data_IF_942999822881
#
_entry.id   IF_942999822881
#
_cell.length_a   1.000
_cell.length_b   1.000
_cell.length_c   1.000
_cell.angle_alpha   90.00
_cell.angle_beta   90.00
_cell.angle_gamma   90.00
#
_symmetry.space_group_name_H-M   'P 1'
#
loop_
_entity.id
_entity.type
_entity.pdbx_description
1 polymer ?
#
# COMPACT_ATOMS: atom_id res chain seq x y z
N UNK A 1 11.42 -4.74 -23.99
CA UNK A 1 10.88 -3.97 -25.48
C UNK A 1 9.64 -3.64 -25.29
N UNK A 2 9.04 -2.29 -25.20
CA UNK A 2 7.80 -2.24 -25.35
C UNK A 2 6.85 -2.55 -26.70
N UNK A 3 7.51 -2.78 -27.83
CA UNK A 3 6.81 -3.35 -29.00
C UNK A 3 5.70 -4.12 -28.46
N UNK A 4 4.28 -3.51 -28.65
CA UNK A 4 3.14 -4.45 -28.25
C UNK A 4 2.42 -4.30 -27.11
N UNK A 5 2.66 -3.00 -26.27
CA UNK A 5 1.95 -2.83 -25.08
C UNK A 5 1.35 -1.21 -25.71
N UNK A 6 -0.20 -0.98 -25.68
CA UNK A 6 -0.90 0.20 -25.80
C UNK A 6 -0.47 1.10 -24.64
N UNK A 7 -0.15 0.84 -23.58
CA UNK A 7 0.11 1.75 -22.27
C UNK A 7 1.31 1.04 -22.00
N UNK A 8 2.22 2.25 -21.53
CA UNK A 8 3.30 2.05 -20.97
C UNK A 8 3.18 1.80 -19.16
N UNK A 9 3.78 0.50 -18.55
CA UNK A 9 3.66 0.22 -17.20
C UNK A 9 3.77 1.74 -16.34
N UNK A 10 3.09 1.94 -15.22
CA UNK A 10 2.53 3.13 -14.55
C UNK A 10 3.82 3.52 -13.21
N UNK A 11 4.85 2.26 -13.24
CA UNK A 11 6.07 2.28 -12.15
C UNK A 11 7.66 2.38 -13.15
N UNK A 12 7.76 2.81 -14.33
CA UNK A 12 9.16 2.68 -14.86
C UNK A 12 9.42 4.28 -14.78
N UNK A 13 10.77 4.54 -14.45
CA UNK A 13 11.56 5.97 -14.52
C UNK A 13 12.16 6.59 -15.47
N UNK A 14 11.67 5.95 -16.57
CA UNK A 14 12.23 6.45 -17.97
C UNK A 14 12.19 5.88 -19.26
N UNK A 15 11.94 6.49 -20.17
CA UNK A 15 11.26 5.69 -21.68
C UNK A 15 12.63 5.55 -21.96
N UNK A 16 13.22 4.38 -22.30
CA UNK A 16 14.79 3.92 -22.73
C UNK A 16 14.57 3.14 -24.05
N UNK A 17 15.29 3.69 -25.06
CA UNK A 17 15.32 2.86 -26.43
C UNK A 17 16.06 1.46 -26.23
N UNK A 18 16.35 0.86 -25.35
CA UNK A 18 17.49 -0.58 -24.86
C UNK A 18 16.25 -1.12 -24.29
N UNK A 19 16.66 -2.28 -24.31
CA UNK A 19 16.08 -3.39 -23.26
C UNK A 19 15.76 -2.83 -22.30
N UNK A 20 14.53 -3.01 -21.35
CA UNK A 20 13.57 -2.97 -20.52
C UNK A 20 13.63 -3.84 -19.42
N UNK A 21 14.79 -4.13 -18.77
CA UNK A 21 14.51 -5.45 -17.76
C UNK A 21 13.41 -5.11 -16.75
N UNK A 22 12.51 -6.18 -16.57
CA UNK A 22 11.45 -5.87 -15.55
C UNK A 22 11.71 -6.37 -14.10
N UNK A 23 11.73 -6.04 -13.16
CA UNK A 23 12.01 -6.65 -11.67
C UNK A 23 11.58 -8.08 -11.74
N UNK A 24 10.83 -8.97 -12.11
CA UNK A 24 10.74 -10.26 -11.71
C UNK A 24 11.43 -10.58 -13.19
N UNK A 25 12.00 -10.27 -14.22
CA UNK A 25 13.45 -10.60 -14.83
C UNK A 25 14.44 -10.32 -14.34
N UNK A 26 14.83 -9.83 -12.95
CA UNK A 26 16.04 -9.82 -12.34
C UNK A 26 15.92 -10.12 -11.03
N UNK A 27 14.88 -11.05 -10.96
CA UNK A 27 15.29 -12.00 -9.51
C UNK A 27 16.25 -12.53 -9.50
N UNK A 28 17.16 -12.52 -9.99
CA UNK A 28 18.83 -13.32 -9.42
C UNK A 28 19.42 -11.97 -9.24
N UNK A 29 19.30 -10.70 -9.85
CA UNK A 29 20.28 -9.39 -9.50
C UNK A 29 19.84 -8.85 -8.23
N UNK A 30 18.54 -9.03 -7.86
CA UNK A 30 18.00 -8.56 -6.80
C UNK A 30 18.49 -9.60 -5.77
N UNK A 31 18.48 -10.53 -5.52
CA UNK A 31 18.46 -11.48 -4.94
C UNK A 31 20.09 -11.75 -4.67
N UNK A 32 21.17 -11.28 -5.32
CA UNK A 32 22.77 -11.23 -5.27
C UNK A 32 22.71 -9.72 -4.60
N UNK A 33 21.82 -8.81 -4.51
CA UNK A 33 21.91 -7.56 -3.42
C UNK A 33 21.40 -7.64 -2.40
N UNK A 34 20.44 -8.41 -1.70
CA UNK A 34 20.31 -9.16 -0.72
C UNK A 34 21.12 -9.77 -0.54
N UNK A 35 21.89 -10.90 -0.79
CA UNK A 35 23.11 -11.26 -0.21
C UNK A 35 24.20 -10.40 0.06
N UNK A 36 24.41 -9.44 -0.66
CA UNK A 36 25.39 -8.43 -0.13
C UNK A 36 25.26 -7.94 0.72
N UNK A 37 23.60 -7.48 1.05
CA UNK A 37 23.33 -6.58 2.52
C UNK A 37 23.46 -7.78 3.54
N UNK A 38 23.06 -8.94 3.67
CA UNK A 38 23.66 -9.93 4.60
C UNK A 38 25.17 -9.32 4.72
N UNK A 39 25.92 -9.71 3.58
CA UNK A 39 27.19 -9.85 3.95
C UNK A 39 28.10 -8.31 4.43
N UNK A 40 26.71 -7.47 4.18
CA UNK A 40 27.53 -5.70 4.85
C UNK A 40 27.21 -5.69 6.33
N UNK A 41 26.50 -6.12 6.66
CA UNK A 41 25.64 -6.37 8.01
C UNK A 41 26.54 -7.35 9.11
N UNK A 42 27.39 -8.11 8.44
CA UNK A 42 28.87 -8.97 8.73
C UNK A 42 28.04 -10.24 9.41
N UNK A 43 26.95 -10.91 8.72
CA UNK A 43 26.67 -12.14 8.37
C UNK A 43 27.12 -12.86 7.36
N UNK A 44 27.41 -14.25 7.20
CA UNK A 44 27.58 -14.89 5.76
C UNK A 44 26.11 -15.47 5.25
N UNK A 45 26.20 -14.83 3.82
CA UNK A 45 25.03 -14.98 2.95
C UNK A 45 24.99 -16.40 2.57
N UNK A 46 26.23 -17.45 3.05
CA UNK A 46 26.31 -18.93 2.52
C UNK A 46 25.93 -19.93 3.22
N UNK A 47 25.61 -19.41 4.82
CA UNK A 47 25.45 -20.16 5.75
C UNK A 47 23.97 -20.77 5.74
N UNK A 48 23.95 -21.92 6.04
CA UNK A 48 22.74 -23.11 5.85
C UNK A 48 21.10 -22.28 6.42
N UNK A 49 21.29 -21.32 7.22
CA UNK A 49 19.97 -21.10 7.86
C UNK A 49 19.36 -19.59 6.55
N UNK A 50 20.62 -18.99 5.86
CA UNK A 50 20.50 -17.72 4.99
C UNK A 50 20.55 -18.05 3.86
N UNK A 51 21.17 -19.41 3.31
CA UNK A 51 21.67 -19.02 1.43
C UNK A 51 20.47 -19.32 0.85
N UNK A 52 19.19 -19.36 1.37
CA UNK A 52 17.62 -19.37 0.38
C UNK A 52 17.20 -17.62 0.95
N UNK A 53 17.38 -17.30 2.29
CA UNK A 53 16.90 -15.56 2.22
C UNK A 53 16.98 -14.68 0.99
N UNK A 54 17.45 -14.38 0.90
CA UNK A 54 17.10 -13.50 -0.87
C UNK A 54 16.28 -14.05 -1.66
N UNK A 55 16.27 -15.02 -2.10
CA UNK A 55 15.15 -15.68 -3.13
C UNK A 55 13.91 -15.31 -1.98
N UNK A 56 13.61 -15.96 -0.58
CA UNK A 56 12.58 -15.27 -0.09
C UNK A 56 12.11 -13.73 -0.02
N UNK A 57 13.24 -13.01 0.28
CA UNK A 57 13.05 -11.49 0.32
C UNK A 57 12.50 -10.62 -0.71
N UNK A 58 12.84 -11.23 -2.13
CA UNK A 58 12.75 -11.11 -3.39
C UNK A 58 11.01 -11.78 -3.83
N UNK A 59 11.00 -12.61 -3.19
CA UNK A 59 9.73 -12.97 -3.59
C UNK A 59 8.34 -12.65 -3.21
N UNK A 60 8.66 -12.17 -1.88
CA UNK A 60 8.33 -11.50 -0.31
C UNK A 60 7.58 -10.29 -0.91
N UNK A 61 8.24 -9.49 -1.53
CA UNK A 61 8.27 -8.23 -1.84
C UNK A 61 7.20 -7.98 -3.01
N UNK A 62 6.94 -9.18 -3.82
CA UNK A 62 5.61 -9.70 -4.71
C UNK A 62 4.24 -8.90 -3.93
N UNK A 63 4.16 -9.46 -2.86
CA UNK A 63 3.06 -9.76 -2.00
C UNK A 63 2.95 -8.21 -0.84
N UNK A 64 3.94 -7.91 -0.45
CA UNK A 64 4.14 -6.71 0.14
C UNK A 64 3.88 -5.09 -0.55
N UNK A 65 4.19 -5.40 -2.00
CA UNK A 65 4.61 -4.39 -3.12
C UNK A 65 3.23 -4.56 -3.72
N UNK A 66 2.42 -5.18 -3.72
CA UNK A 66 1.11 -5.53 -4.82
C UNK A 66 0.31 -4.74 -5.11
N UNK A 67 0.56 -3.55 -4.31
CA UNK A 67 -0.34 -2.58 -4.38
C UNK A 67 0.25 -1.22 -5.32
N UNK A 68 1.09 -1.51 -5.94
CA UNK A 68 1.59 -0.81 -7.14
C UNK A 68 1.16 -1.42 -8.53
N UNK A 69 0.53 -2.32 -8.26
CA UNK A 69 0.08 -3.23 -9.21
C UNK A 69 -1.31 -3.08 -9.40
N UNK A 70 -1.98 -2.88 -8.08
CA UNK A 70 -3.80 -2.57 -7.94
C UNK A 70 -3.98 -0.74 -8.71
N UNK A 71 -5.22 -1.14 -8.90
CA UNK A 71 -5.63 0.32 -9.57
C UNK A 71 -7.46 0.35 -8.53
N UNK A 72 -6.95 1.58 -7.42
CA UNK A 72 -7.89 1.97 -7.22
C UNK A 72 -9.48 1.88 -7.66
N UNK A 73 -9.29 2.48 -8.68
CA UNK A 73 -10.49 2.95 -9.68
C UNK A 73 -11.36 1.44 -10.12
N UNK A 74 -10.11 0.89 -10.46
CA UNK A 74 -11.10 -0.54 -11.18
C UNK A 74 -11.84 -1.39 -9.60
N UNK A 75 -10.65 -1.35 -8.35
CA UNK A 75 -11.32 -1.80 -7.14
C UNK A 75 -12.83 -0.84 -6.62
N UNK A 76 -13.18 0.67 -6.97
CA UNK A 76 -13.61 0.99 -6.57
C UNK A 76 -15.29 0.90 -7.83
N UNK A 77 -14.82 0.80 -8.85
CA UNK A 77 -15.91 0.82 -9.85
C UNK A 77 -17.40 -0.29 -10.08
N UNK A 78 -17.52 -1.07 -9.35
CA UNK A 78 -18.66 -1.86 -9.01
C UNK A 78 -19.52 -1.12 -7.84
N UNK A 79 -20.00 -0.66 -7.94
CA UNK A 79 -20.66 0.76 -7.12
C UNK A 79 -22.42 0.55 -7.28
N UNK A 80 -23.51 0.83 -6.46
CA UNK A 80 -24.79 0.76 -5.91
C UNK A 80 -25.42 2.29 -5.67
N UNK A 81 -26.63 1.82 -6.54
CA UNK A 81 -27.40 3.01 -6.51
C UNK A 81 -28.17 3.27 -5.41
N UNK A 82 -28.26 4.48 -4.48
CA UNK A 82 -29.03 4.23 -3.41
C UNK A 82 -30.28 5.16 -3.47
N UNK A 83 -31.37 4.86 -3.93
CA UNK A 83 -32.36 6.16 -3.91
C UNK A 83 -32.52 7.19 -2.67
N UNK A 84 -32.62 8.30 -3.36
CA UNK A 84 -32.87 9.82 -2.57
C UNK A 84 -33.84 9.57 -1.41
N UNK A 85 -34.96 8.80 -1.74
CA UNK A 85 -35.71 8.49 -0.36
C UNK A 85 -35.18 7.82 0.73
N UNK A 86 -34.07 6.78 0.58
CA UNK A 86 -32.96 6.12 1.41
C UNK A 86 -31.63 6.97 1.55
N UNK A 87 -31.77 7.69 0.86
CA UNK A 87 -29.62 8.51 0.95
C UNK A 87 -30.31 9.26 2.70
N UNK A 88 -30.01 8.39 3.51
CA UNK A 88 -29.71 8.62 5.22
C UNK A 88 -28.46 9.38 5.00
N UNK A 89 -28.57 10.92 5.74
CA UNK A 89 -27.52 11.71 5.97
C UNK A 89 -26.72 10.77 6.56
N UNK A 90 -26.85 9.67 6.46
CA UNK A 90 -26.03 8.53 7.74
C UNK A 90 -24.55 8.59 7.09
N UNK A 91 -23.33 8.14 7.29
CA UNK A 91 -22.22 7.80 7.05
C UNK A 91 -21.71 6.67 7.01
N UNK A 92 -21.84 5.86 6.03
CA UNK A 92 -20.74 4.40 5.82
C UNK A 92 -19.38 4.55 7.06
N UNK A 93 -19.53 3.89 7.25
CA UNK A 93 -18.52 3.62 8.52
C UNK A 93 -17.52 1.92 8.53
N UNK A 94 -16.71 1.57 8.19
CA UNK A 94 -15.98 0.33 8.10
C UNK A 94 -14.37 0.75 8.96
N UNK A 95 -14.46 -0.19 10.18
CA UNK A 95 -13.60 0.92 11.11
C UNK A 95 -12.53 -0.62 11.16
N UNK A 96 -11.45 -0.54 12.20
CA UNK A 96 -10.61 -1.53 12.43
C UNK A 96 -10.08 -2.66 11.34
N UNK A 97 -9.78 -1.97 10.02
CA UNK A 97 -9.21 -2.94 8.85
C UNK A 97 -7.78 -3.02 9.07
N UNK A 98 -7.83 -4.21 9.69
CA UNK A 98 -5.84 -4.26 9.63
C UNK A 98 -5.55 -3.55 8.64
N UNK A 99 -4.45 -2.88 8.97
CA UNK A 99 -3.29 -2.70 7.32
C UNK A 99 -1.14 -3.11 7.81
N UNK A 100 -1.09 -3.50 6.69
CA UNK A 100 0.80 -3.53 6.72
C UNK A 100 0.73 -2.79 5.85
N UNK A 101 2.24 -2.15 6.42
CA UNK A 101 2.95 -0.78 4.82
C UNK A 101 4.46 -0.71 5.34
N UNK A 102 5.41 -0.33 4.14
CA UNK A 102 6.47 0.03 4.44
C UNK A 102 7.15 1.17 4.85
N UNK A 103 7.46 1.54 5.52
CA UNK A 103 7.81 3.28 5.46
C UNK A 103 8.89 3.45 4.95
N UNK A 104 8.53 4.30 3.74
CA UNK A 104 9.26 5.19 2.95
C UNK A 104 10.75 5.15 2.88
N UNK A 105 11.27 5.95 4.48
CA UNK A 105 12.44 6.57 4.86
C UNK A 105 13.32 5.20 5.16
N UNK A 106 12.86 4.28 5.53
CA UNK A 106 13.73 3.00 6.16
C UNK A 106 13.51 1.74 5.63
N UNK A 107 12.15 1.51 4.77
CA UNK A 107 11.81 0.22 4.28
C UNK A 107 11.82 -0.77 5.58
N UNK A 108 11.52 -0.23 6.90
CA UNK A 108 10.99 -0.66 8.22
C UNK A 108 9.41 -0.98 7.85
N UNK A 109 8.23 -1.81 8.40
CA UNK A 109 7.26 -2.18 8.85
C UNK A 109 6.27 -1.26 9.61
N UNK A 110 5.69 -1.04 9.22
CA UNK A 110 4.81 0.25 10.14
C UNK A 110 2.91 -0.58 9.61
N UNK A 111 2.28 -0.68 11.60
CA UNK A 111 1.05 -1.32 10.99
C UNK A 111 0.16 -0.94 12.16
N UNK A 112 -1.49 -1.50 11.66
CA UNK A 112 -1.97 -0.92 12.86
C UNK A 112 -3.57 -1.40 12.17
N UNK A 113 -4.51 -0.28 12.24
CA UNK A 113 -5.67 -0.09 11.72
C UNK A 113 -5.80 1.19 10.99
N UNK A 114 -6.97 1.03 9.76
CA UNK A 114 -7.29 1.81 8.97
C UNK A 114 -9.21 2.15 9.69
N UNK A 115 -9.87 2.74 9.56
CA UNK A 115 -11.23 3.37 9.24
C UNK A 115 -11.76 4.14 8.69
N UNK A 116 -12.22 3.73 7.71
CA UNK A 116 -12.94 4.40 6.46
C UNK A 116 -14.33 4.78 6.56
N UNK A 117 -14.84 6.26 6.77
CA UNK A 117 -16.28 6.76 6.12
C UNK A 117 -16.11 7.30 4.98
N UNK A 118 -17.83 7.46 5.10
CA UNK A 118 -18.37 7.89 3.78
C UNK A 118 -19.47 8.50 3.75
N UNK A 119 -19.99 9.84 3.38
CA UNK A 119 -21.37 10.50 3.46
C UNK A 119 -22.16 9.65 2.01
N UNK A 120 -23.04 9.19 1.87
CA UNK A 120 -23.07 8.24 0.03
C UNK A 120 -24.22 9.65 -0.26
N UNK A 121 -23.82 10.12 -0.85
CA UNK A 121 -24.71 11.31 -2.38
C UNK A 121 -25.68 10.41 -3.10
N UNK A 122 -25.02 9.44 -4.15
CA UNK A 122 -25.93 8.53 -4.98
C UNK A 122 -25.24 6.93 -5.41
N UNK A 123 -24.61 6.99 -4.66
CA UNK A 123 -23.48 5.40 -4.64
C UNK A 123 -23.12 5.15 -3.58
N UNK A 124 -23.47 3.68 -3.39
CA UNK A 124 -22.34 3.18 -2.33
C UNK A 124 -21.47 2.11 -2.76
N UNK A 125 -20.36 1.64 -2.01
CA UNK A 125 -19.84 0.13 -2.64
C UNK A 125 -19.76 -0.43 -1.77
N UNK A 126 -19.55 -2.11 -2.34
CA UNK A 126 -19.50 -3.10 -0.92
C UNK A 126 -18.10 -2.88 -0.30
N UNK A 127 -18.62 -3.11 1.29
CA UNK A 127 -17.48 -3.15 2.66
C UNK A 127 -16.17 -3.41 2.10
N UNK A 128 -16.12 -4.73 1.04
CA UNK A 128 -14.99 -5.63 1.41
C UNK A 128 -13.92 -4.60 0.29
N UNK A 129 -14.56 -3.68 -0.53
CA UNK A 129 -14.22 -2.94 -1.60
C UNK A 129 -12.92 -1.60 -1.16
N UNK A 130 -13.69 -1.29 0.21
CA UNK A 130 -12.90 -0.15 0.95
C UNK A 130 -11.89 -1.02 1.44
N UNK A 131 -12.06 -2.58 2.04
CA UNK A 131 -11.18 -2.91 2.40
C UNK A 131 -9.58 -2.94 1.84
N UNK A 132 -10.01 -3.54 0.26
CA UNK A 132 -9.27 -3.92 -0.93
C UNK A 132 -8.52 -2.00 -1.09
N UNK A 133 -8.86 -1.23 -1.23
CA UNK A 133 -8.46 0.16 -1.35
C UNK A 133 -7.58 0.35 -0.13
N UNK A 134 -7.48 -0.06 1.12
CA UNK A 134 -6.66 0.29 2.15
C UNK A 134 -5.54 -0.94 2.07
N UNK A 135 -5.40 -2.44 1.18
CA UNK A 135 -4.51 -2.74 1.01
C UNK A 135 -3.93 -2.13 -0.32
N UNK A 136 -4.81 -2.07 -1.48
CA UNK A 136 -3.84 -0.81 -2.32
C UNK A 136 -3.20 -0.21 -2.31
N UNK A 137 -3.44 0.77 -1.61
CA UNK A 137 -2.71 2.53 -0.64
C UNK A 137 -1.47 1.92 0.00
N UNK A 138 -2.02 0.48 1.06
CA UNK A 138 -0.89 0.48 2.03
C UNK A 138 0.35 -0.51 1.73
N UNK A 139 0.06 -1.32 0.68
CA UNK A 139 0.99 -2.32 0.23
C UNK A 139 1.98 -1.56 -1.17
N UNK A 140 2.62 -0.48 -0.37
CA UNK A 140 3.80 0.33 -0.94
C UNK A 140 4.49 0.93 0.04
N UNK A 141 5.94 1.52 -0.32
CA UNK A 141 6.44 2.23 0.23
C UNK A 141 5.42 4.05 0.60
N UNK A 142 5.40 4.10 1.86
CA UNK A 142 4.32 4.90 2.07
C UNK A 142 4.77 5.58 3.62
N UNK A 143 4.33 7.07 3.68
CA UNK A 143 4.14 7.37 5.09
C UNK A 143 2.48 7.35 5.72
N UNK A 144 2.48 7.55 6.56
CA UNK A 144 1.38 6.82 6.85
C UNK A 144 -0.05 8.04 6.80
N UNK A 145 0.40 9.47 6.96
CA UNK A 145 -0.12 10.88 6.29
C UNK A 145 -0.97 10.86 4.39
N UNK A 146 -0.10 10.06 3.89
CA UNK A 146 -0.28 10.49 2.53
C UNK A 146 -0.89 8.80 2.05
N UNK A 147 -1.10 8.16 3.14
CA UNK A 147 -1.56 6.92 2.90
C UNK A 147 -3.40 6.98 3.02
N UNK A 148 -3.84 7.99 4.06
CA UNK A 148 -5.13 8.56 4.73
C UNK A 148 -5.18 9.33 3.69
N UNK A 149 -4.53 10.10 2.96
CA UNK A 149 -5.39 11.13 1.68
C UNK A 149 -5.20 10.49 0.70
N UNK A 150 -4.52 9.24 0.04
CA UNK A 150 -4.91 8.50 -0.82
C UNK A 150 -6.21 7.96 -1.23
N UNK A 151 -6.36 7.21 0.07
CA UNK A 151 -7.94 6.33 0.58
C UNK A 151 -8.69 7.50 0.40
N UNK A 152 -8.71 8.69 0.63
CA UNK A 152 -9.86 9.63 0.66
C UNK A 152 -10.15 10.19 -0.67
N UNK A 153 -8.81 10.72 -1.28
CA UNK A 153 -8.80 10.75 -2.75
C UNK A 153 -9.57 10.16 -3.35
N UNK A 154 -9.17 9.01 -3.48
CA UNK A 154 -9.79 8.09 -4.10
C UNK A 154 -11.00 7.61 -4.00
N UNK A 155 -11.85 7.59 -2.91
CA UNK A 155 -13.28 7.17 -2.47
C UNK A 155 -13.74 8.62 -2.90
N UNK A 156 -13.40 10.38 -2.59
CA UNK A 156 -13.60 11.32 -3.17
C UNK A 156 -14.20 11.26 -4.45
N UNK A 157 -12.87 10.93 -5.61
CA UNK A 157 -12.86 11.39 -6.81
C UNK A 157 -13.74 10.38 -7.38
N UNK A 158 -14.36 8.63 -6.34
CA UNK A 158 -15.03 7.66 -7.55
C UNK A 158 -16.44 7.75 -7.14
N UNK A 159 -16.43 8.10 -6.05
CA UNK A 159 -18.51 7.91 -5.34
C UNK A 159 -18.78 9.36 -5.19
N UNK A 160 -17.87 10.53 -5.35
CA UNK A 160 -18.74 11.91 -4.92
C UNK A 160 -19.53 12.10 -4.09
N UNK A 161 -18.45 11.23 -2.70
CA UNK A 161 -19.91 11.28 -1.52
C UNK A 161 -20.23 12.86 -0.61
N UNK A 162 -21.19 13.03 -0.09
CA UNK A 162 -21.01 14.75 0.56
C UNK A 162 -19.28 14.88 1.86
N UNK A 163 -19.22 13.60 1.91
CA UNK A 163 -17.67 13.93 2.80
C UNK A 163 -17.12 12.26 3.26
N UNK A 164 -16.00 12.46 3.25
CA UNK A 164 -14.77 11.21 3.21
C UNK A 164 -14.29 11.43 4.51
N UNK A 165 -14.26 10.23 5.57
CA UNK A 165 -13.20 10.38 6.71
C UNK A 165 -12.29 9.49 6.59
N UNK A 166 -10.99 9.16 6.70
CA UNK A 166 -9.94 8.12 7.04
C UNK A 166 -9.03 8.51 8.26
N UNK A 167 -9.06 7.28 8.83
CA UNK A 167 -8.36 7.71 10.16
C UNK A 167 -7.37 6.53 10.12
N UNK A 168 -6.16 6.51 10.26
CA UNK A 168 -4.79 5.36 10.49
C UNK A 168 -4.75 5.14 11.62
N UNK A 169 -4.67 4.32 12.33
CA UNK A 169 -3.90 4.63 13.88
C UNK A 169 -2.60 3.75 14.20
N UNK A 170 -1.20 3.49 14.09
CA UNK A 170 -0.25 2.47 13.99
C UNK A 170 1.09 2.62 14.75
N UNK A 171 1.94 1.86 14.70
CA UNK A 171 2.94 1.51 15.62
C UNK A 171 3.96 1.10 14.10
N UNK A 172 5.15 2.32 14.29
CA UNK A 172 6.01 2.24 13.21
C UNK A 172 7.34 1.40 13.67
N UNK A 173 7.74 0.43 13.14
CA UNK A 173 9.24 -0.24 13.63
C UNK A 173 10.48 0.79 13.11
N UNK A 174 10.60 1.54 12.64
CA UNK A 174 11.22 2.17 12.71
C UNK A 174 12.01 3.09 13.34
N UNK A 175 10.78 3.57 14.25
CA UNK A 175 10.56 4.39 15.58
C UNK A 175 10.86 3.52 17.20
N UNK A 176 10.24 2.30 16.79
CA UNK A 176 10.12 1.41 17.50
C UNK A 176 11.93 0.55 18.02
N UNK A 177 11.90 -0.05 17.22
CA UNK A 177 13.53 -1.01 17.12
C UNK A 177 15.05 -0.41 16.67
N UNK A 178 14.45 0.79 16.55
CA UNK A 178 16.11 1.74 16.31
C UNK A 178 15.73 3.41 17.05
N UNK A 179 16.24 4.43 16.50
CA UNK A 179 16.10 5.40 16.69
C UNK A 179 15.55 6.35 18.19
N UNK A 180 14.55 6.48 17.98
CA UNK A 180 14.23 6.78 19.73
C UNK A 180 13.52 5.81 20.29
N UNK A 181 13.41 4.81 20.26
CA UNK A 181 13.39 3.20 20.60
C UNK A 181 11.76 3.26 21.64
N UNK A 182 11.06 3.97 21.04
CA UNK A 182 9.79 4.46 21.04
C UNK A 182 8.72 3.22 21.68
N UNK A 183 8.80 2.45 22.00
CA UNK A 183 7.85 1.25 21.76
C UNK A 183 6.40 1.24 22.08
N UNK A 184 5.60 1.84 22.92
CA UNK A 184 4.46 1.64 23.16
C UNK A 184 3.64 3.16 21.87
N UNK A 185 4.29 3.99 21.98
CA UNK A 185 3.71 5.19 20.91
C UNK A 185 2.97 4.41 19.44
N UNK A 186 2.11 5.49 19.58
CA UNK A 186 1.28 4.61 18.58
C UNK A 186 1.27 6.25 17.69
N UNK A 187 0.98 5.71 16.26
CA UNK A 187 0.81 7.25 15.14
C UNK A 187 -0.67 7.38 15.43
N UNK A 188 -1.35 8.65 15.13
CA UNK A 188 -2.37 8.49 14.42
C UNK A 188 -2.74 9.80 13.31
N UNK A 189 -3.09 9.21 12.25
CA UNK A 189 -3.32 10.52 11.30
C UNK A 189 -4.63 10.37 10.39
N UNK A 190 -5.24 11.57 10.26
CA UNK A 190 -6.80 11.57 9.64
C UNK A 190 -6.60 12.43 8.51
N UNK A 191 -7.22 11.85 7.57
CA UNK A 191 -7.81 12.40 6.39
C UNK A 191 -9.46 12.76 5.95
N UNK A 192 -9.56 14.16 5.62
CA UNK A 192 -11.01 14.26 5.29
C UNK A 192 -11.51 15.00 4.75
N UNK A 193 -12.29 14.69 3.51
CA UNK A 193 -12.90 15.53 2.51
C UNK A 193 -14.12 15.70 2.11
#
# INVERSE_FOLDING_TARGET
HYAGHSKPPTYYAEKSNGWMVYPWEESDEISKTVARQIQYVGDNPGRAGVIETPKRVVKSWNELYRGYRDDPRKILSKQFEVSRSNASSEPVLLENIEFYSTCEHHLLPFFGTISVGYIPNQKVVGISKLARLVDCFSRRLQIQERLCEQIADAIQEELAPFGVYVKAKARHLCMIARGVSKQNAEMTSVAVR
#
